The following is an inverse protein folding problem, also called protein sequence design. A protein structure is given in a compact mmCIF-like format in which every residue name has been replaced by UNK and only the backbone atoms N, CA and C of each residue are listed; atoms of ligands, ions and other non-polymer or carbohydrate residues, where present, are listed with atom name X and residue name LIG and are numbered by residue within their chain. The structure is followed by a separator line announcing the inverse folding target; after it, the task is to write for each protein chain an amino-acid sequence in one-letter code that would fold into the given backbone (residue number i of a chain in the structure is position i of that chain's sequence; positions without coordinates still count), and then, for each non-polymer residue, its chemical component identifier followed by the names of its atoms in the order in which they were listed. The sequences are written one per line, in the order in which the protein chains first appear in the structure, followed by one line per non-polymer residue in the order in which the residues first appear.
data_IF_804836527882
#
_entry.id   IF_804836527882
#
_cell.length_a   1.000
_cell.length_b   1.000
_cell.length_c   1.000
_cell.angle_alpha   90.00
_cell.angle_beta   90.00
_cell.angle_gamma   90.00
#
_symmetry.space_group_name_H-M   'P 1'
#
loop_
_entity.id
_entity.type
_entity.pdbx_description
1 polymer ?
#
# COMPACT_ATOMS: atom_id res chain seq x y z
N UNK A 1 38.61 -13.37 24.31
CA UNK A 1 37.57 -13.01 24.37
C UNK A 1 36.60 -11.63 23.91
N UNK A 2 35.70 -12.28 23.06
CA UNK A 2 35.11 -11.05 22.03
C UNK A 2 33.53 -11.66 21.84
N UNK A 3 32.78 -10.23 22.72
CA UNK A 3 31.32 -10.64 22.84
C UNK A 3 30.70 -9.98 21.38
N UNK A 4 30.22 -11.55 20.65
CA UNK A 4 29.24 -11.53 19.69
C UNK A 4 27.92 -10.80 20.24
N UNK A 5 27.92 -9.23 19.95
CA UNK A 5 26.50 -8.75 20.01
C UNK A 5 25.46 -8.67 18.65
N UNK A 6 25.20 -10.32 18.97
CA UNK A 6 24.60 -10.51 18.06
C UNK A 6 22.35 -10.17 18.05
N UNK A 7 22.27 -8.84 19.18
CA UNK A 7 20.91 -8.53 19.77
C UNK A 7 20.64 -7.23 19.26
N UNK A 8 21.30 -6.53 17.98
CA UNK A 8 20.80 -5.14 17.43
C UNK A 8 20.04 -5.28 15.93
N UNK A 9 19.81 -6.78 15.73
CA UNK A 9 19.53 -7.14 14.27
C UNK A 9 18.34 -7.50 14.12
N UNK A 10 17.46 -7.33 15.24
CA UNK A 10 16.00 -7.73 15.70
C UNK A 10 14.69 -7.01 14.97
N UNK A 11 15.23 -5.76 15.23
CA UNK A 11 14.29 -4.45 15.12
C UNK A 11 13.67 -3.84 13.54
N UNK A 12 14.59 -4.87 12.46
CA UNK A 12 14.29 -4.44 11.13
C UNK A 12 13.46 -5.78 10.29
N UNK A 13 12.29 -6.62 10.60
CA UNK A 13 11.69 -7.08 9.75
C UNK A 13 10.21 -6.22 9.66
N UNK A 14 10.46 -5.58 8.70
CA UNK A 14 9.21 -5.17 7.51
C UNK A 14 7.90 -5.10 7.89
N UNK A 15 7.04 -4.38 8.78
CA UNK A 15 5.33 -5.13 8.92
C UNK A 15 5.18 -6.04 7.89
N UNK A 16 4.74 -7.25 7.41
CA UNK A 16 3.87 -8.17 6.73
C UNK A 16 2.54 -7.72 6.28
N UNK A 17 2.94 -6.90 4.85
CA UNK A 17 1.67 -6.35 4.15
C UNK A 17 0.68 -7.60 3.80
N UNK A 18 -0.61 -8.04 4.63
CA UNK A 18 -1.57 -8.83 3.87
C UNK A 18 -2.45 -7.95 3.21
N UNK A 19 -2.64 -8.34 1.85
CA UNK A 19 -3.66 -8.00 1.36
C UNK A 19 -5.42 -8.84 1.82
N UNK A 20 -6.52 -7.68 1.37
CA UNK A 20 -7.64 -8.38 1.39
C UNK A 20 -8.20 -9.41 1.11
N UNK A 21 -7.22 -10.16 0.79
CA UNK A 21 -7.58 -11.60 0.32
C UNK A 21 -6.53 -12.75 1.00
N UNK A 22 -5.94 -12.16 1.80
CA UNK A 22 -4.79 -13.22 3.02
C UNK A 22 -3.55 -13.03 2.32
N UNK A 23 -2.63 -12.91 1.02
CA UNK A 23 -1.76 -12.72 0.23
C UNK A 23 -0.75 -12.26 1.65
N UNK A 24 0.33 -12.57 1.09
CA UNK A 24 1.15 -12.07 2.51
C UNK A 24 2.34 -11.39 1.07
N UNK A 25 2.39 -9.85 1.22
CA UNK A 25 3.73 -9.26 0.21
C UNK A 25 4.78 -9.01 1.15
N UNK A 26 5.83 -10.27 0.82
CA UNK A 26 7.38 -9.40 1.26
C UNK A 26 7.86 -8.29 0.95
N UNK A 27 7.83 -7.14 0.94
CA UNK A 27 8.22 -6.08 0.65
C UNK A 27 9.89 -6.13 0.46
N UNK A 28 10.71 -7.25 0.88
CA UNK A 28 12.20 -7.37 0.40
C UNK A 28 12.23 -8.16 -0.81
N UNK A 29 11.21 -8.72 -1.26
CA UNK A 29 11.59 -9.79 -2.69
C UNK A 29 10.88 -8.99 -3.75
N UNK A 30 10.46 -7.55 -3.81
CA UNK A 30 10.11 -6.45 -4.88
C UNK A 30 11.77 -6.41 -5.28
N UNK A 31 12.49 -7.39 -6.02
CA UNK A 31 13.80 -6.73 -6.55
C UNK A 31 12.27 -6.73 -8.04
N UNK A 32 12.34 -4.94 -8.19
CA UNK A 32 11.52 -4.47 -9.51
C UNK A 32 12.73 -4.60 -10.82
N UNK A 33 12.39 -5.83 -11.09
CA UNK A 33 13.07 -5.92 -12.51
C UNK A 33 12.08 -4.78 -13.21
N UNK A 34 12.95 -3.70 -13.59
CA UNK A 34 11.94 -2.59 -14.96
C UNK A 34 11.30 -3.72 -15.91
N UNK A 35 10.28 -4.44 -15.73
CA UNK A 35 9.44 -5.15 -16.39
C UNK A 35 8.17 -4.20 -16.34
N UNK A 36 7.49 -3.32 -17.77
CA UNK A 36 6.13 -3.24 -17.44
C UNK A 36 5.15 -3.72 -16.67
N UNK A 37 5.35 -5.33 -16.16
CA UNK A 37 4.42 -5.45 -15.67
C UNK A 37 4.58 -5.22 -13.98
N UNK A 38 5.89 -5.33 -13.22
CA UNK A 38 6.46 -4.44 -12.07
C UNK A 38 5.96 -3.28 -11.81
N UNK A 39 6.24 -2.62 -13.10
CA UNK A 39 5.14 -1.50 -12.63
C UNK A 39 4.06 -1.19 -12.58
N UNK A 40 3.04 -2.62 -13.06
CA UNK A 40 1.72 -1.69 -12.98
C UNK A 40 1.40 -2.84 -11.34
N UNK A 41 1.89 -3.90 -11.16
CA UNK A 41 1.55 -4.48 -9.65
C UNK A 41 2.06 -3.01 -8.44
N UNK A 42 3.42 -2.35 -8.52
CA UNK A 42 3.45 -1.30 -7.66
C UNK A 42 2.51 -0.25 -7.87
N UNK A 43 1.96 0.03 -9.16
CA UNK A 43 0.45 1.04 -9.50
C UNK A 43 -0.61 0.51 -8.38
N UNK A 44 -0.68 -0.59 -8.34
CA UNK A 44 -1.82 -1.61 -7.83
C UNK A 44 -1.51 -1.27 -6.21
N UNK A 45 -0.39 -1.78 -5.97
CA UNK A 45 -0.44 -1.67 -4.86
C UNK A 45 0.06 -0.66 -4.03
N UNK A 46 0.06 0.23 -4.53
CA UNK A 46 0.21 1.75 -4.14
C UNK A 46 -1.29 2.10 -3.84
N UNK A 47 -2.34 2.21 -4.81
CA UNK A 47 -4.19 2.46 -5.01
C UNK A 47 -4.12 1.54 -3.40
N UNK A 48 -3.86 0.20 -3.23
CA UNK A 48 -4.20 -0.46 -2.10
C UNK A 48 -3.84 0.08 -1.05
N UNK A 49 -2.48 0.58 -0.95
CA UNK A 49 -2.07 1.77 0.30
C UNK A 49 -2.73 2.47 0.35
N UNK A 50 -2.75 3.21 -0.45
CA UNK A 50 -4.02 4.91 -0.40
C UNK A 50 -5.16 4.65 0.37
N UNK A 51 -5.79 2.96 -0.55
CA UNK A 51 -7.41 3.07 0.37
C UNK A 51 -7.00 2.69 1.85
N UNK A 52 -6.42 2.03 2.30
CA UNK A 52 -6.06 1.21 3.63
C UNK A 52 -5.71 2.88 4.42
N UNK A 53 -4.50 4.00 4.12
CA UNK A 53 -4.51 4.89 4.52
C UNK A 53 -5.19 5.77 4.93
N UNK A 54 -6.31 5.69 3.86
CA UNK A 54 -7.82 7.07 3.54
C UNK A 54 -8.37 6.73 4.94
N UNK A 55 -8.79 4.92 4.54
CA UNK A 55 -9.34 4.62 5.65
C UNK A 55 -8.91 4.54 7.34
N UNK A 56 -7.84 4.61 7.37
CA UNK A 56 -6.96 4.77 8.78
C UNK A 56 -7.21 5.65 8.98
N UNK A 57 -6.78 7.13 8.57
CA UNK A 57 -7.47 8.55 8.73
C UNK A 57 -8.66 8.84 8.90
N UNK A 58 -9.65 8.31 8.67
CA UNK A 58 -10.90 8.37 8.82
C UNK A 58 -10.86 7.65 10.40
N UNK A 59 -10.72 6.79 10.57
CA UNK A 59 -10.42 5.88 12.10
C UNK A 59 -9.83 6.91 12.84
N UNK A 60 -8.93 7.17 12.84
CA UNK A 60 -7.97 8.32 13.74
C UNK A 60 -8.66 9.63 13.86
N UNK A 61 -9.28 10.30 12.94
CA UNK A 61 -9.86 11.16 12.91
C UNK A 61 -10.95 11.34 13.72
N UNK A 62 -11.86 9.83 13.72
CA UNK A 62 -13.29 9.47 14.47
C UNK A 62 -12.57 9.53 16.13
N UNK A 63 -11.64 8.92 16.09
CA UNK A 63 -11.19 8.68 17.72
C UNK A 63 -10.54 10.29 18.38
N UNK A 64 -10.70 10.98 17.15
CA UNK A 64 -10.32 12.19 18.32
C UNK A 64 -11.48 12.80 18.35
N UNK A 65 -13.27 12.84 18.58
CA UNK A 65 -13.68 12.91 18.84
C UNK A 65 -14.71 11.94 19.72
N UNK A 66 -15.05 12.56 20.76
CA UNK A 66 -15.63 12.46 22.50
C UNK A 66 -16.70 11.22 21.84
N UNK A 67 -16.47 10.04 22.32
CA UNK A 67 -16.98 9.64 22.05
C UNK A 67 -18.96 9.77 22.84
N UNK A 68 -19.93 9.67 21.92
CA UNK A 68 -21.35 9.54 22.85
C UNK A 68 -21.53 8.42 23.20
N UNK A 69 -22.45 8.42 24.03
CA UNK A 69 -23.36 7.09 24.60
C UNK A 69 -23.67 6.25 23.70
N UNK A 70 -23.66 6.77 22.21
CA UNK A 70 -24.49 5.67 21.16
C UNK A 70 -23.31 4.84 20.71
N UNK A 71 -22.32 4.89 21.11
CA UNK A 71 -21.20 4.51 20.50
C UNK A 71 -21.08 2.62 20.84
N UNK A 72 -22.34 1.71 21.14
CA UNK A 72 -22.80 0.40 20.84
C UNK A 72 -21.66 -0.05 19.96
N UNK A 73 -20.78 -1.19 20.35
CA UNK A 73 -20.17 -2.75 19.38
C UNK A 73 -20.70 -2.56 17.96
N UNK A 74 -22.24 -2.75 17.76
CA UNK A 74 -22.37 -2.11 16.43
C UNK A 74 -21.96 -1.33 15.58
N UNK A 75 -22.27 -0.18 16.58
CA UNK A 75 -21.93 0.84 15.07
C UNK A 75 -20.60 1.37 15.25
N UNK A 76 -19.10 0.47 16.32
CA UNK A 76 -18.50 0.79 15.54
C UNK A 76 -18.43 -0.47 14.13
N UNK A 77 -18.63 -1.07 13.91
CA UNK A 77 -18.29 -2.21 12.88
C UNK A 77 -18.84 -1.38 11.92
N UNK A 78 -20.53 -0.86 11.49
CA UNK A 78 -20.45 0.23 10.51
C UNK A 78 -20.09 0.82 10.08
N UNK A 79 -18.72 2.19 11.13
CA UNK A 79 -18.04 2.74 10.77
C UNK A 79 -16.66 2.02 10.14
N UNK A 80 -15.89 1.23 10.80
CA UNK A 80 -15.35 0.45 9.80
C UNK A 80 -15.64 -0.15 8.53
N UNK A 81 -16.69 -0.57 7.88
CA UNK A 81 -17.16 -0.79 6.94
C UNK A 81 -17.41 0.68 5.87
N UNK A 82 -17.42 1.84 6.72
CA UNK A 82 -18.06 2.87 6.05
C UNK A 82 -16.46 3.27 5.95
N UNK A 83 -15.86 3.52 6.47
CA UNK A 83 -14.45 4.32 6.35
C UNK A 83 -13.90 2.93 5.23
N UNK A 84 -13.68 1.77 5.45
CA UNK A 84 -13.19 1.19 3.80
C UNK A 84 -13.83 1.51 2.49
N UNK A 85 -14.80 1.72 3.24
CA UNK A 85 -15.40 2.07 1.58
C UNK A 85 -15.47 3.67 1.20
N UNK A 86 -15.06 4.25 1.76
CA UNK A 86 -14.53 5.61 1.29
C UNK A 86 -12.58 5.59 1.07
N UNK A 87 -12.27 4.90 1.31
CA UNK A 87 -10.68 4.60 1.22
C UNK A 87 -10.90 3.89 -0.22
N UNK A 88 -11.39 3.13 -0.61
CA UNK A 88 -11.82 2.14 -2.10
C UNK A 88 -12.10 3.48 -2.67
N UNK A 89 -13.10 4.00 -2.92
CA UNK A 89 -13.58 4.87 -3.83
C UNK A 89 -12.70 6.11 -4.01
N UNK A 90 -11.62 6.24 -2.56
CA UNK A 90 -10.75 7.40 -2.63
C UNK A 90 -9.72 6.80 -3.49
N UNK A 91 -8.97 5.96 -3.46
CA UNK A 91 -7.83 5.78 -4.22
C UNK A 91 -7.98 5.56 -5.63
N UNK A 92 -9.43 4.59 -6.06
CA UNK A 92 -9.83 4.54 -7.43
C UNK A 92 -10.16 5.84 -8.20
N UNK A 93 -10.56 7.31 -7.35
CA UNK A 93 -10.53 8.74 -7.93
C UNK A 93 -9.63 9.36 -7.91
N UNK A 94 -8.68 9.12 -7.27
CA UNK A 94 -6.97 9.81 -7.55
C UNK A 94 -6.98 10.47 -6.02
N UNK A 95 -7.93 10.06 -4.77
CA UNK A 95 -7.51 9.95 -3.46
C UNK A 95 -7.14 11.49 -2.87
N UNK A 96 -5.68 11.06 -2.30
CA UNK A 96 -5.17 12.02 -1.50
C UNK A 96 -3.59 12.54 -2.60
N UNK A 97 -3.77 11.55 -3.91
CA UNK A 97 -2.55 10.88 -4.52
C UNK A 97 -1.29 10.65 -4.11
N UNK A 98 -1.48 9.73 -2.89
CA UNK A 98 -0.11 8.93 -3.03
C UNK A 98 0.07 7.69 -4.08
N UNK A 99 -0.98 7.36 -4.78
CA UNK A 99 -0.96 6.51 -6.26
C UNK A 99 0.22 7.27 -7.15
N UNK A 100 -0.57 8.76 -7.25
CA UNK A 100 0.21 9.69 -8.27
C UNK A 100 1.32 9.72 -7.84
N UNK A 101 2.04 10.01 -7.12
CA UNK A 101 3.40 10.28 -6.61
C UNK A 101 4.32 9.12 -6.32
N UNK A 102 3.58 8.31 -6.47
CA UNK A 102 4.40 6.52 -6.83
C UNK A 102 4.40 6.80 -8.53
N UNK A 103 3.50 6.43 -8.78
CA UNK A 103 3.82 6.17 -10.39
C UNK A 103 4.45 7.38 -11.05
N UNK A 104 4.33 8.86 -10.76
CA UNK A 104 5.63 9.91 -11.01
C UNK A 104 6.95 9.67 -10.71
N UNK A 105 7.41 9.09 -9.03
CA UNK A 105 8.87 8.67 -9.15
C UNK A 105 9.01 7.45 -9.79
N UNK A 106 8.28 6.58 -10.04
CA UNK A 106 8.59 5.25 -10.95
C UNK A 106 9.00 5.35 -12.60
N UNK A 107 7.98 6.65 -13.28
CA UNK A 107 8.18 6.79 -14.13
C UNK A 107 9.34 8.02 -14.76
N UNK A 108 9.88 8.72 -13.54
CA UNK A 108 11.08 9.24 -13.56
C UNK A 108 12.00 8.70 -13.45
N UNK A 109 12.05 7.66 -12.34
CA UNK A 109 13.53 7.18 -11.66
C UNK A 109 13.86 5.81 -12.58
N UNK A 110 12.16 5.10 -13.24
CA UNK A 110 12.72 3.86 -14.28
C UNK A 110 11.50 4.02 -15.39
N UNK A 111 11.89 4.63 -16.52
CA UNK A 111 11.77 5.09 -17.69
C UNK A 111 11.52 3.58 -18.04
N UNK A 112 9.88 3.14 -18.48
CA UNK A 112 9.53 2.29 -19.45
C UNK A 112 11.07 1.65 -20.80
N UNK A 113 11.79 0.47 -20.65
CA UNK A 113 11.98 0.37 -21.88
C UNK A 113 11.68 -0.10 -22.97
N UNK A 114 11.81 0.51 -23.93
CA UNK A 114 11.41 0.40 -25.04
C UNK A 114 11.09 -0.82 -25.29
N UNK A 115 10.01 -1.36 -25.94
CA UNK A 115 9.44 -2.68 -26.72
C UNK A 115 10.73 -2.63 -27.60
N UNK A 116 11.31 -3.69 -27.57
CA UNK A 116 12.46 -3.86 -29.21
C UNK A 116 11.07 -4.90 -30.01
N UNK A 117 10.41 -4.08 -31.13
CA UNK A 117 9.53 -5.08 -31.91
C UNK A 117 10.19 -6.34 -32.41
N UNK A 118 9.60 -7.44 -32.32
CA UNK A 118 9.76 -8.74 -31.94
C UNK A 118 10.49 -9.13 -33.39
N UNK A 119 11.68 -8.94 -34.24
CA UNK A 119 12.15 -9.13 -35.30
C UNK A 119 11.67 -10.81 -35.52
N UNK A 120 11.17 -11.12 -35.47
CA UNK A 120 10.05 -12.65 -35.94
C UNK A 120 9.25 -12.78 -36.98
N UNK A 121 9.71 -11.74 -37.72
CA UNK A 121 8.32 -11.47 -39.04
C UNK A 121 9.93 -11.09 -40.32
N UNK A 122 10.80 -11.80 -40.63
CA UNK A 122 11.54 -12.18 -41.85
C UNK A 122 11.73 -13.46 -41.71
#
# INVERSE_FOLDING_TARGET
MNIHDSTQAQFLSSPVFTDPLGNQIDANQLKVKGSPDDQKELIKASKQYEAFFVSYLMKVMRETVHESEMSGKMGSYFYSFYDQEIGNRASESGGIGITQMVQEYIEKNYPPTPKVPDSEDR
#
